data_IF_023398574867
#
_entry.id   IF_023398574867
#
_cell.length_a   1.000
_cell.length_b   1.000
_cell.length_c   1.000
_cell.angle_alpha   90.00
_cell.angle_beta   90.00
_cell.angle_gamma   90.00
#
_symmetry.space_group_name_H-M   'P 1'
#
loop_
_entity.id
_entity.type
_entity.pdbx_description
1 polymer ?
#
# COMPACT_ATOMS: atom_id res chain seq x y z
N UNK A 1 28.50 -19.66 60.51
CA UNK A 1 29.61 -19.07 59.50
C UNK A 1 29.44 -19.37 58.32
N UNK A 2 28.97 -18.90 57.23
CA UNK A 2 29.17 -17.29 57.11
C UNK A 2 29.09 -17.37 55.39
N UNK A 3 28.74 -16.32 54.57
CA UNK A 3 28.35 -16.07 53.47
C UNK A 3 26.90 -16.33 52.76
N UNK A 4 26.24 -15.61 52.34
CA UNK A 4 26.32 -13.93 52.29
C UNK A 4 25.01 -13.63 50.94
N UNK A 5 23.29 -14.00 50.83
CA UNK A 5 23.18 -13.25 49.59
C UNK A 5 22.29 -11.73 50.21
N UNK A 6 23.22 -11.62 49.27
CA UNK A 6 22.68 -9.34 49.28
C UNK A 6 21.22 -9.36 48.50
N UNK A 7 20.34 -9.12 49.11
CA UNK A 7 18.86 -8.30 48.20
C UNK A 7 19.13 -6.86 47.39
N UNK A 8 18.85 -6.88 46.65
CA UNK A 8 19.06 -6.29 45.89
C UNK A 8 17.52 -5.05 45.94
N UNK A 9 17.52 -3.71 46.77
CA UNK A 9 16.87 -3.39 47.31
C UNK A 9 16.30 -2.59 45.95
N UNK A 10 15.34 -2.67 45.19
CA UNK A 10 14.32 -1.54 44.73
C UNK A 10 14.05 0.19 45.28
N UNK A 11 14.66 0.70 45.45
CA UNK A 11 14.00 2.09 45.91
C UNK A 11 13.32 2.61 44.92
N UNK A 12 12.24 2.84 44.53
CA UNK A 12 10.78 3.27 44.14
C UNK A 12 11.06 5.32 44.42
N UNK A 13 11.25 5.47 43.61
CA UNK A 13 11.47 6.71 43.62
C UNK A 13 10.14 7.30 43.17
N UNK A 14 9.28 7.75 43.77
CA UNK A 14 7.79 8.46 44.03
C UNK A 14 8.22 10.00 43.60
N UNK A 15 8.00 10.09 42.36
CA UNK A 15 7.74 11.61 42.72
C UNK A 15 6.48 12.20 42.13
N UNK A 16 5.51 12.88 43.17
CA UNK A 16 4.33 13.48 42.90
C UNK A 16 4.73 14.24 41.68
N UNK A 17 3.56 13.99 40.84
CA UNK A 17 3.21 15.14 39.83
C UNK A 17 2.77 16.64 40.11
N UNK A 18 3.34 17.32 40.58
CA UNK A 18 2.68 18.39 40.62
C UNK A 18 2.13 18.98 39.72
N UNK A 19 0.64 19.82 39.98
CA UNK A 19 -0.46 20.42 39.06
C UNK A 19 0.10 21.48 38.57
N UNK A 20 0.20 21.64 36.87
CA UNK A 20 0.67 22.86 36.36
C UNK A 20 -0.32 23.31 36.12
N UNK A 21 -1.16 24.65 36.73
CA UNK A 21 -1.80 25.46 36.10
C UNK A 21 -1.12 26.34 34.85
N UNK A 22 -1.88 27.16 34.08
CA UNK A 22 -1.36 27.79 33.64
C UNK A 22 -1.53 29.40 33.99
N UNK A 23 0.06 30.18 33.28
CA UNK A 23 -0.80 31.71 34.37
C UNK A 23 -1.48 32.55 33.63
N UNK A 24 -2.14 33.18 34.30
CA UNK A 24 -2.91 34.00 33.69
C UNK A 24 -2.91 35.07 32.56
N UNK A 25 -3.61 35.82 31.61
CA UNK A 25 -3.42 36.56 30.91
C UNK A 25 -3.04 38.05 31.50
N UNK A 26 -1.70 38.16 31.00
CA UNK A 26 -1.18 39.86 31.14
C UNK A 26 -1.97 40.68 30.10
N UNK A 27 -2.73 41.65 30.44
CA UNK A 27 -3.01 42.31 29.54
C UNK A 27 -2.30 43.61 30.19
N UNK A 28 -1.49 44.20 29.04
CA UNK A 28 -1.00 45.64 28.69
C UNK A 28 -0.75 45.68 27.51
N UNK A 29 -1.08 46.95 26.69
CA UNK A 29 -0.72 47.42 25.43
C UNK A 29 1.08 48.41 25.44
N UNK A 30 1.57 47.75 24.67
CA UNK A 30 2.67 48.77 24.08
C UNK A 30 2.61 48.50 21.95
N UNK A 31 2.24 49.42 21.50
CA UNK A 31 2.07 49.83 20.46
C UNK A 31 3.45 49.89 19.63
N UNK A 32 3.92 49.09 19.12
CA UNK A 32 5.14 49.56 18.49
C UNK A 32 5.27 48.97 16.88
N UNK A 33 5.11 49.49 16.15
CA UNK A 33 4.68 49.29 14.66
C UNK A 33 6.33 49.30 13.91
N UNK A 34 7.06 48.01 13.53
CA UNK A 34 8.06 47.84 12.96
C UNK A 34 7.30 48.26 11.43
N UNK A 35 7.86 49.25 10.42
CA UNK A 35 7.67 49.63 9.78
C UNK A 35 8.63 48.33 8.54
N UNK A 36 7.32 47.79 7.29
CA UNK A 36 7.85 46.72 6.39
C UNK A 36 8.24 47.24 5.29
N UNK A 37 9.68 47.09 4.52
CA UNK A 37 10.14 47.05 3.67
C UNK A 37 8.62 47.22 2.38
N UNK A 38 9.04 48.23 0.97
CA UNK A 38 8.31 47.86 -0.03
C UNK A 38 8.56 47.03 -1.11
N UNK A 39 8.01 46.03 -1.37
CA UNK A 39 7.49 45.11 -2.44
C UNK A 39 8.22 46.19 -4.07
N UNK A 40 9.03 45.56 -4.75
CA UNK A 40 9.11 46.01 -5.72
C UNK A 40 8.00 45.91 -6.90
N UNK A 41 7.55 46.78 -7.84
CA UNK A 41 6.52 46.77 -8.50
C UNK A 41 7.28 46.34 -10.19
N UNK A 42 7.02 44.99 -10.68
CA UNK A 42 7.38 44.86 -12.23
C UNK A 42 6.74 45.99 -13.05
N UNK A 43 7.55 46.84 -13.54
CA UNK A 43 6.96 47.45 -15.00
C UNK A 43 6.78 46.62 -15.99
N UNK A 44 5.72 46.53 -16.81
CA UNK A 44 5.43 46.02 -17.75
C UNK A 44 5.85 46.97 -18.83
N UNK A 45 7.05 46.44 -19.59
CA UNK A 45 7.10 47.43 -20.84
C UNK A 45 6.30 46.98 -22.08
N UNK A 46 5.53 47.31 -22.85
CA UNK A 46 5.08 47.81 -23.87
C UNK A 46 5.36 47.90 -24.82
N UNK A 47 6.26 46.72 -25.86
CA UNK A 47 6.96 47.55 -27.15
C UNK A 47 6.13 46.88 -28.30
N UNK A 48 5.39 48.09 -29.00
CA UNK A 48 4.54 47.58 -29.81
C UNK A 48 5.26 47.05 -31.11
N UNK A 49 5.11 45.77 -31.68
CA UNK A 49 5.68 45.94 -32.86
C UNK A 49 4.83 44.86 -33.74
N UNK A 50 4.69 45.14 -34.90
CA UNK A 50 3.58 44.71 -36.30
C UNK A 50 3.45 43.41 -36.66
N UNK A 51 2.76 42.72 -36.50
CA UNK A 51 2.89 41.98 -37.89
C UNK A 51 1.28 42.15 -38.56
N UNK A 52 1.03 41.28 -39.77
CA UNK A 52 2.04 40.52 -40.73
C UNK A 52 1.93 40.61 -41.99
N UNK A 53 2.89 40.23 -42.89
CA UNK A 53 2.57 40.13 -44.07
C UNK A 53 2.22 38.59 -44.73
N UNK A 54 1.08 38.55 -45.17
CA UNK A 54 0.34 37.20 -45.80
C UNK A 54 1.03 36.53 -46.90
N UNK A 55 2.29 35.76 -46.79
CA UNK A 55 3.09 35.14 -47.39
C UNK A 55 4.03 33.71 -47.03
N UNK A 56 4.16 33.45 -45.67
CA UNK A 56 4.36 32.57 -44.92
C UNK A 56 3.57 31.25 -45.07
N UNK A 57 2.27 31.52 -44.62
CA UNK A 57 1.20 30.69 -44.11
C UNK A 57 0.67 29.52 -45.02
N UNK A 58 1.46 29.49 -46.28
CA UNK A 58 0.48 28.31 -47.07
C UNK A 58 1.81 27.73 -47.81
N UNK A 59 3.24 27.19 -46.87
CA UNK A 59 3.67 25.82 -47.49
C UNK A 59 3.35 24.92 -46.02
N UNK A 60 2.88 25.53 -45.26
CA UNK A 60 2.42 24.46 -43.74
C UNK A 60 1.38 23.79 -43.76
N UNK A 61 0.08 23.64 -45.00
CA UNK A 61 -0.82 23.26 -45.00
C UNK A 61 -1.25 21.63 -45.94
N UNK A 62 0.04 21.10 -46.34
CA UNK A 62 0.01 19.97 -47.44
C UNK A 62 1.15 19.30 -46.89
N UNK A 63 1.11 18.65 -45.32
CA UNK A 63 2.30 17.45 -45.50
C UNK A 63 1.82 16.99 -43.51
N UNK A 64 1.79 15.77 -43.28
CA UNK A 64 1.92 15.15 -42.52
C UNK A 64 0.06 15.41 -41.53
N UNK A 65 -0.89 15.06 -42.21
CA UNK A 65 -1.57 14.15 -41.46
C UNK A 65 -1.21 12.85 -41.32
N UNK A 66 -0.05 11.69 -40.90
CA UNK A 66 -0.54 10.62 -40.78
C UNK A 66 -1.21 10.74 -39.00
N UNK A 67 -2.38 10.44 -39.10
CA UNK A 67 -2.81 10.30 -38.22
C UNK A 67 -2.00 8.91 -37.43
N UNK A 68 -1.41 8.91 -36.29
CA UNK A 68 -1.42 7.83 -35.61
C UNK A 68 -2.17 6.89 -35.38
N UNK A 69 -2.39 6.14 -36.10
CA UNK A 69 -3.50 4.90 -36.00
C UNK A 69 -3.26 4.14 -34.69
N UNK A 70 -3.26 4.49 -33.21
CA UNK A 70 -3.16 3.90 -32.56
C UNK A 70 -3.96 2.43 -32.92
N UNK A 71 -3.16 1.63 -32.50
CA UNK A 71 -3.44 0.16 -32.74
C UNK A 71 -5.03 0.07 -31.73
N UNK A 72 -6.28 -1.10 -32.21
CA UNK A 72 -7.07 -0.85 -31.91
C UNK A 72 -6.72 -1.85 -30.25
N UNK A 73 -7.21 -1.36 -29.49
CA UNK A 73 -7.29 -1.68 -28.05
C UNK A 73 -8.33 -3.38 -28.18
N UNK A 74 -7.17 -4.60 -27.16
CA UNK A 74 -7.61 -5.79 -27.53
C UNK A 74 -9.31 -5.23 -26.98
N UNK A 75 -10.72 -5.75 -27.41
CA UNK A 75 -11.73 -5.64 -26.99
C UNK A 75 -12.37 -6.99 -26.06
N UNK A 76 -12.66 -6.85 -24.99
CA UNK A 76 -13.10 -7.73 -24.15
C UNK A 76 -14.73 -8.03 -24.10
N UNK A 77 -15.26 -9.53 -24.30
CA UNK A 77 -16.83 -9.38 -23.89
C UNK A 77 -16.88 -8.57 -22.86
N UNK A 78 -18.32 -7.85 -22.30
CA UNK A 78 -19.02 -7.65 -21.30
C UNK A 78 -18.65 -8.49 -19.84
N UNK A 79 -18.63 -9.03 -18.82
CA UNK A 79 -18.35 -9.64 -18.13
C UNK A 79 -19.20 -10.66 -17.75
N UNK A 80 -20.37 -10.20 -17.78
CA UNK A 80 -22.06 -11.04 -17.92
C UNK A 80 -22.19 -12.02 -19.20
N UNK A 81 -21.09 -11.77 -20.16
CA UNK A 81 -21.02 -12.54 -21.76
C UNK A 81 -20.07 -13.32 -21.57
N UNK A 82 -19.24 -13.43 -20.65
CA UNK A 82 -17.93 -14.22 -21.09
C UNK A 82 -18.17 -15.29 -20.74
N UNK A 83 -17.63 -16.48 -21.40
CA UNK A 83 -17.79 -18.08 -21.54
C UNK A 83 -18.04 -18.39 -19.51
N UNK A 84 -17.15 -17.93 -18.81
CA UNK A 84 -17.18 -18.12 -17.24
C UNK A 84 -17.59 -16.95 -16.61
N UNK A 85 -19.02 -16.71 -16.98
CA UNK A 85 -19.23 -15.38 -16.38
C UNK A 85 -19.33 -15.24 -14.83
N UNK A 86 -19.25 -16.75 -14.30
CA UNK A 86 -19.32 -16.60 -12.68
C UNK A 86 -18.27 -17.37 -11.72
N UNK A 87 -16.98 -16.99 -12.80
CA UNK A 87 -15.39 -16.52 -12.61
C UNK A 87 -15.14 -16.60 -12.68
N UNK A 88 -13.74 -15.62 -11.60
CA UNK A 88 -12.58 -14.72 -11.67
C UNK A 88 -11.45 -15.63 -10.88
N UNK A 89 -10.54 -14.93 -11.56
CA UNK A 89 -8.79 -15.57 -11.33
C UNK A 89 -8.24 -14.35 -11.10
N UNK A 90 -8.22 -14.45 -9.48
CA UNK A 90 -7.26 -13.70 -8.74
C UNK A 90 -5.92 -13.85 -8.48
N UNK A 91 -5.09 -12.84 -8.56
CA UNK A 91 -3.43 -12.87 -8.72
C UNK A 91 -3.17 -12.01 -7.58
N UNK A 92 -2.22 -12.73 -6.67
CA UNK A 92 -0.81 -12.08 -6.13
C UNK A 92 -0.10 -11.27 -7.19
N UNK A 93 0.76 -10.87 -7.33
CA UNK A 93 1.74 -10.41 -8.20
C UNK A 93 3.04 -10.73 -7.81
N UNK A 94 3.82 -10.23 -7.05
CA UNK A 94 5.09 -10.61 -6.51
C UNK A 94 5.30 -11.91 -6.94
N UNK A 95 6.25 -12.99 -7.37
CA UNK A 95 6.39 -14.03 -7.48
C UNK A 95 5.44 -14.65 -8.05
N UNK A 96 4.06 -14.27 -8.25
CA UNK A 96 3.25 -14.82 -9.24
C UNK A 96 3.05 -14.63 -10.42
N UNK A 97 2.53 -13.31 -10.69
CA UNK A 97 2.44 -12.85 -11.75
C UNK A 97 4.05 -12.31 -13.03
N UNK A 98 4.67 -11.96 -12.03
CA UNK A 98 5.83 -11.24 -12.35
C UNK A 98 7.16 -12.15 -11.19
N UNK A 99 8.58 -12.73 -11.81
CA UNK A 99 9.60 -12.36 -10.48
C UNK A 99 9.65 -11.54 -9.61
N UNK A 100 10.17 -11.57 -8.66
CA UNK A 100 10.11 -10.29 -7.65
C UNK A 100 10.94 -9.18 -7.60
N UNK A 101 9.84 -8.82 -7.94
CA UNK A 101 10.33 -6.74 -8.44
C UNK A 101 11.48 -6.60 -9.76
N UNK A 102 10.37 -7.76 -10.61
CA UNK A 102 10.64 -7.65 -12.10
C UNK A 102 9.75 -7.47 -13.10
N UNK A 103 9.88 -7.57 -13.98
CA UNK A 103 8.82 -7.18 -15.50
C UNK A 103 7.94 -8.69 -15.28
N UNK A 104 6.51 -8.35 -15.51
CA UNK A 104 6.02 -9.29 -16.23
C UNK A 104 6.26 -9.35 -17.59
N UNK A 105 6.44 -11.39 -17.76
CA UNK A 105 6.68 -11.98 -19.17
C UNK A 105 5.70 -11.04 -20.04
N UNK A 106 6.05 -11.16 -21.60
CA UNK A 106 5.48 -11.23 -22.51
C UNK A 106 4.56 -12.31 -22.61
N UNK A 107 5.03 -13.85 -22.20
CA UNK A 107 4.18 -14.72 -22.23
C UNK A 107 2.68 -14.99 -21.07
N UNK A 108 3.08 -14.10 -19.76
CA UNK A 108 2.63 -14.06 -19.15
C UNK A 108 1.16 -12.66 -19.33
N UNK A 109 1.59 -11.99 -19.77
CA UNK A 109 0.70 -10.89 -20.66
C UNK A 109 -0.38 -11.58 -21.73
N UNK A 110 0.17 -12.32 -22.43
CA UNK A 110 -0.29 -13.01 -23.48
C UNK A 110 -1.56 -13.99 -22.75
N UNK A 111 -1.34 -15.05 -21.90
CA UNK A 111 -1.96 -15.92 -20.94
C UNK A 111 -2.98 -14.95 -20.49
N UNK A 112 -2.93 -13.73 -19.91
CA UNK A 112 -4.30 -12.69 -18.71
C UNK A 112 -4.81 -12.70 -20.11
N UNK A 113 -4.07 -11.95 -21.20
CA UNK A 113 -5.24 -11.95 -22.46
C UNK A 113 -6.28 -12.67 -22.85
N UNK A 114 -5.60 -13.56 -23.10
CA UNK A 114 -6.46 -14.92 -23.51
C UNK A 114 -7.40 -15.42 -22.20
N UNK A 115 -6.74 -15.38 -21.10
CA UNK A 115 -8.07 -15.74 -19.87
C UNK A 115 -9.11 -14.66 -19.40
N UNK A 116 -8.74 -13.63 -20.27
CA UNK A 116 -9.85 -12.51 -20.26
C UNK A 116 -10.81 -12.30 -20.89
N UNK A 117 -10.42 -13.33 -21.88
CA UNK A 117 -11.73 -13.75 -23.05
C UNK A 117 -12.54 -14.55 -22.30
N UNK A 118 -12.46 -15.40 -21.00
CA UNK A 118 -13.06 -16.21 -21.00
C UNK A 118 -13.76 -15.82 -19.65
N UNK A 119 -13.11 -15.70 -18.72
CA UNK A 119 -13.47 -15.16 -17.19
C UNK A 119 -13.03 -13.97 -16.60
N UNK A 120 -13.27 -13.48 -15.80
CA UNK A 120 -13.19 -12.16 -15.31
C UNK A 120 -11.61 -12.27 -14.51
N UNK A 121 -10.97 -11.56 -14.79
CA UNK A 121 -9.44 -11.34 -14.25
C UNK A 121 -9.01 -10.07 -13.35
N UNK A 122 -8.41 -10.24 -12.24
CA UNK A 122 -8.05 -8.87 -11.01
C UNK A 122 -6.98 -9.53 -10.35
N UNK A 123 -5.93 -8.75 -10.29
CA UNK A 123 -4.62 -8.76 -9.19
C UNK A 123 -4.96 -8.38 -7.58
N UNK A 124 -4.65 -8.43 -7.08
CA UNK A 124 -3.93 -8.47 -5.58
C UNK A 124 -2.98 -8.39 -4.75
N UNK A 125 -2.46 -7.23 -4.62
CA UNK A 125 -1.22 -6.63 -4.02
C UNK A 125 -1.01 -5.54 -3.14
N UNK A 126 -0.22 -6.07 -2.24
CA UNK A 126 -0.02 -5.27 -1.09
C UNK A 126 0.72 -3.62 -1.57
N UNK A 127 1.18 -3.72 -2.45
CA UNK A 127 1.84 -2.52 -2.96
C UNK A 127 0.98 -1.51 -3.91
N UNK A 128 1.55 -0.12 -3.63
CA UNK A 128 0.87 0.48 -4.47
C UNK A 128 0.51 0.86 -5.51
N UNK A 129 -0.34 1.51 -6.41
CA UNK A 129 -0.40 1.22 -7.81
C UNK A 129 -0.01 1.53 -8.32
N UNK A 130 1.11 2.91 -8.21
CA UNK A 130 2.12 2.60 -9.07
C UNK A 130 3.65 1.78 -9.18
N UNK A 131 3.38 0.46 -8.35
CA UNK A 131 4.56 -0.60 -8.33
C UNK A 131 3.56 -1.81 -9.35
N UNK A 132 2.39 -1.55 -9.50
CA UNK A 132 1.74 -2.25 -10.33
C UNK A 132 1.87 -2.12 -11.74
N UNK A 133 2.05 -0.73 -11.57
CA UNK A 133 1.78 0.07 -12.92
C UNK A 133 3.71 -0.42 -13.50
N UNK A 134 4.27 -0.22 -12.86
CA UNK A 134 5.55 -0.47 -12.99
C UNK A 134 6.28 -2.00 -14.00
N UNK A 135 5.38 -3.14 -13.03
CA UNK A 135 5.60 -4.46 -12.64
C UNK A 135 4.78 -5.03 -14.37
N UNK A 136 3.78 -4.51 -14.11
CA UNK A 136 2.75 -4.82 -15.57
C UNK A 136 2.28 -3.85 -16.37
N UNK A 137 1.72 -3.21 -16.24
CA UNK A 137 1.65 -1.97 -17.33
C UNK A 137 2.72 -1.55 -18.06
N UNK A 138 3.52 -0.99 -17.20
CA UNK A 138 5.17 -0.75 -18.28
C UNK A 138 5.49 -1.73 -19.38
N UNK A 139 5.77 -2.90 -18.99
CA UNK A 139 6.05 -4.15 -20.10
C UNK A 139 4.98 -4.31 -20.60
N UNK A 140 3.66 -3.97 -20.34
CA UNK A 140 2.71 -4.28 -21.71
C UNK A 140 2.75 -2.82 -22.35
N UNK A 141 3.84 -2.37 -22.64
CA UNK A 141 3.53 -1.03 -23.75
C UNK A 141 3.20 -0.10 -23.13
N UNK A 142 3.36 0.07 -21.94
CA UNK A 142 3.13 1.35 -20.52
C UNK A 142 1.85 1.68 -20.82
N UNK A 143 0.77 0.89 -20.99
CA UNK A 143 -0.71 0.74 -20.90
C UNK A 143 -0.93 0.76 -19.38
N UNK A 144 -1.92 1.55 -18.69
CA UNK A 144 -2.43 1.63 -17.59
C UNK A 144 -2.94 0.45 -16.81
N UNK A 145 -1.91 -0.21 -16.04
CA UNK A 145 -2.39 -1.52 -15.71
C UNK A 145 -3.72 -1.94 -15.08
N UNK A 146 -4.53 -0.88 -14.75
CA UNK A 146 -6.00 -1.15 -14.92
C UNK A 146 -7.09 -0.91 -15.87
N UNK A 147 -6.31 -0.89 -17.10
CA UNK A 147 -7.21 -1.28 -18.22
C UNK A 147 -6.89 -2.74 -18.95
N UNK A 148 -5.50 -3.50 -18.26
CA UNK A 148 -5.14 -5.17 -18.65
C UNK A 148 -6.19 -6.00 -17.80
N UNK A 149 -6.83 -5.49 -16.72
CA UNK A 149 -7.42 -6.28 -15.17
C UNK A 149 -8.60 -5.77 -15.61
N UNK A 150 -10.06 -6.78 -14.96
CA UNK A 150 -10.94 -6.42 -14.59
C UNK A 150 -11.52 -5.70 -13.56
N UNK A 151 -10.58 -5.96 -12.23
CA UNK A 151 -10.32 -5.50 -11.57
C UNK A 151 -8.86 -5.32 -10.60
N UNK A 152 -8.78 -4.69 -10.10
CA UNK A 152 -7.43 -4.18 -9.70
C UNK A 152 -7.25 -3.63 -8.04
N UNK A 153 -6.99 -4.59 -7.47
CA UNK A 153 -6.96 -4.11 -5.62
C UNK A 153 -5.23 -3.82 -5.51
N UNK A 154 -5.03 -2.54 -5.55
CA UNK A 154 -3.90 -2.04 -4.78
C UNK A 154 -3.80 -2.24 -2.84
N UNK A 155 -2.95 -2.25 -2.52
CA UNK A 155 -2.69 -2.46 -0.77
C UNK A 155 -3.58 -3.19 0.11
N UNK A 156 -3.74 -4.55 -0.90
CA UNK A 156 -4.84 -5.75 -0.95
C UNK A 156 -6.23 -5.69 -0.94
N UNK A 157 -6.45 -4.11 -1.65
CA UNK A 157 -7.84 -4.18 -2.18
C UNK A 157 -8.28 -2.34 -1.62
N UNK A 158 -7.50 -1.83 -0.83
CA UNK A 158 -7.85 -0.29 -0.02
C UNK A 158 -8.16 0.34 -1.02
N UNK A 159 -7.38 0.32 -2.33
CA UNK A 159 -7.31 1.08 -3.33
C UNK A 159 -7.50 0.04 -4.45
N UNK A 160 -8.89 0.22 -4.99
CA UNK A 160 -9.96 -0.62 -5.89
C UNK A 160 -9.96 -0.28 -7.11
N UNK A 161 -10.05 -1.02 -8.28
CA UNK A 161 -10.62 -0.55 -9.76
C UNK A 161 -11.62 -1.49 -10.01
N UNK A 162 -12.63 -1.20 -10.82
CA UNK A 162 -13.17 -1.96 -11.60
C UNK A 162 -13.39 -1.26 -13.05
N UNK A 163 -13.06 -2.08 -14.12
CA UNK A 163 -13.03 -2.05 -15.47
C UNK A 163 -12.29 -0.46 -15.60
N UNK A 164 -11.36 -0.07 -15.31
CA UNK A 164 -10.92 1.59 -14.96
C UNK A 164 -10.91 2.02 -14.32
N UNK A 165 -12.06 2.30 -13.78
CA UNK A 165 -12.92 3.10 -12.99
C UNK A 165 -12.71 2.74 -11.70
N UNK A 166 -12.23 3.67 -10.68
CA UNK A 166 -12.25 3.90 -9.28
C UNK A 166 -13.24 3.63 -8.22
N UNK A 167 -13.21 2.45 -7.58
CA UNK A 167 -14.39 2.11 -6.36
C UNK A 167 -14.06 2.54 -5.17
N UNK A 168 -15.24 2.52 -4.29
CA UNK A 168 -14.98 3.23 -3.12
C UNK A 168 -13.88 3.02 -2.66
N UNK A 169 -12.76 3.97 -2.20
CA UNK A 169 -11.11 3.55 -1.56
C UNK A 169 -11.77 4.02 -0.03
N UNK A 170 -10.79 3.29 1.14
CA UNK A 170 -10.78 3.14 2.36
C UNK A 170 -9.71 3.49 2.70
N UNK A 171 -9.44 4.42 4.19
CA UNK A 171 -7.73 4.92 4.06
C UNK A 171 -8.12 4.02 6.12
N UNK A 172 -6.60 4.29 6.43
CA UNK A 172 -6.43 3.41 8.15
C UNK A 172 -6.71 4.84 9.12
N UNK A 173 -6.60 5.79 8.28
CA UNK A 173 -7.02 7.19 9.08
C UNK A 173 -8.78 7.15 8.54
N UNK A 174 -9.18 6.69 7.93
CA UNK A 174 -10.50 7.07 7.95
C UNK A 174 -10.82 5.70 8.61
N UNK A 175 -10.90 4.77 8.88
CA UNK A 175 -11.31 3.75 9.36
C UNK A 175 -10.99 3.53 11.05
N UNK A 176 -9.91 4.24 11.69
CA UNK A 176 -9.28 4.31 12.98
C UNK A 176 -9.80 5.85 14.04
N UNK A 177 -10.08 6.98 12.80
CA UNK A 177 -9.91 8.10 13.17
C UNK A 177 -9.12 8.82 14.19
N UNK A 178 -9.44 10.09 13.60
CA UNK A 178 -7.96 10.88 14.03
C UNK A 178 -7.47 10.45 15.53
N UNK A 179 -8.82 10.77 16.27
CA UNK A 179 -8.60 10.45 17.39
C UNK A 179 -8.02 9.49 18.51
N UNK A 180 -8.29 8.22 17.67
CA UNK A 180 -7.54 7.12 18.00
C UNK A 180 -6.36 6.78 17.84
N UNK A 181 -6.25 7.59 16.56
CA UNK A 181 -4.96 7.58 15.38
C UNK A 181 -3.36 8.41 16.49
N UNK A 182 -4.05 9.29 16.96
CA UNK A 182 -3.62 10.25 17.84
C UNK A 182 -3.01 9.24 18.77
N UNK A 183 -3.68 8.75 19.45
CA UNK A 183 -3.74 8.00 21.21
C UNK A 183 -2.81 6.48 20.90
N UNK A 184 -2.62 6.44 19.24
CA UNK A 184 -1.75 4.96 19.07
C UNK A 184 -0.34 5.80 18.87
N UNK A 185 -0.51 6.63 17.83
CA UNK A 185 1.29 6.97 17.75
C UNK A 185 1.55 7.86 19.14
N UNK A 186 0.87 8.67 20.18
CA UNK A 186 1.67 9.21 20.85
C UNK A 186 2.35 8.38 21.80
N UNK A 187 1.93 7.04 21.76
CA UNK A 187 2.22 5.86 22.64
C UNK A 187 3.21 4.98 22.21
N UNK A 188 3.36 4.68 20.87
CA UNK A 188 3.99 4.05 20.02
C UNK A 188 5.43 5.63 19.61
N UNK A 189 5.51 6.46 19.95
CA UNK A 189 7.00 7.57 20.00
C UNK A 189 7.16 7.59 21.49
N UNK A 190 6.56 7.01 22.64
CA UNK A 190 6.86 7.76 24.37
C UNK A 190 7.24 6.30 24.12
N UNK A 191 6.86 5.16 23.61
CA UNK A 191 7.65 3.50 24.06
C UNK A 191 8.71 4.00 23.28
N UNK A 192 8.96 4.23 22.21
CA UNK A 192 10.30 4.26 21.33
C UNK A 192 11.50 4.94 22.26
N UNK A 193 11.56 6.11 22.71
CA UNK A 193 11.91 7.08 23.44
C UNK A 193 12.57 6.40 24.53
N UNK A 194 12.12 5.83 25.64
CA UNK A 194 12.22 4.78 26.48
C UNK A 194 12.92 3.80 26.44
N UNK A 195 13.15 3.13 25.01
CA UNK A 195 13.41 1.69 24.20
C UNK A 195 14.80 1.94 24.12
N UNK A 196 15.59 1.06 25.09
CA UNK A 196 17.20 1.11 24.78
C UNK A 196 17.26 0.30 23.91
N UNK A 197 17.86 0.32 22.83
CA UNK A 197 18.34 -0.20 21.80
C UNK A 197 19.63 0.12 21.61
N UNK A 198 20.75 -0.66 20.73
CA UNK A 198 21.98 -0.11 20.46
C UNK A 198 22.14 1.30 19.51
N UNK A 199 20.97 0.62 18.33
CA UNK A 199 21.21 1.90 17.53
C UNK A 199 19.75 2.83 17.20
N UNK A 200 19.68 4.06 17.49
CA UNK A 200 18.40 4.80 16.81
C UNK A 200 18.66 5.66 15.45
N UNK A 201 17.81 5.90 14.84
CA UNK A 201 18.12 6.66 13.65
C UNK A 201 17.04 7.56 13.39
N UNK A 202 16.06 7.18 12.51
CA UNK A 202 14.77 7.77 12.10
C UNK A 202 13.86 7.17 10.99
N UNK A 203 12.58 7.84 10.43
CA UNK A 203 11.32 6.96 10.44
C UNK A 203 11.35 5.80 11.63
N UNK A 204 10.59 6.08 12.18
CA UNK A 204 10.50 4.93 13.52
C UNK A 204 8.81 4.82 13.41
N UNK A 205 7.44 5.59 12.89
CA UNK A 205 6.56 5.52 12.42
C UNK A 205 6.61 6.08 11.32
N UNK A 206 6.24 5.37 10.14
CA UNK A 206 5.54 5.43 8.47
C UNK A 206 4.48 5.25 8.45
N UNK A 207 3.52 6.49 8.35
CA UNK A 207 2.43 6.62 7.74
C UNK A 207 2.36 5.54 6.20
N UNK A 208 1.05 5.04 6.42
CA UNK A 208 0.76 4.48 4.69
C UNK A 208 -0.87 4.33 4.41
N UNK A 209 -1.19 4.64 3.43
CA UNK A 209 -2.44 3.93 3.36
C UNK A 209 -3.60 3.14 4.11
N UNK A 210 -3.05 1.72 4.27
CA UNK A 210 -3.61 0.89 4.57
C UNK A 210 -3.20 0.85 6.05
N UNK A 211 -2.09 1.25 6.59
CA UNK A 211 -1.07 0.88 7.97
C UNK A 211 -0.61 2.08 8.56
N UNK A 212 0.44 1.60 9.36
CA UNK A 212 1.80 1.81 10.13
C UNK A 212 2.68 1.30 9.85
N UNK A 213 3.70 1.10 9.33
CA UNK A 213 5.11 0.51 9.30
C UNK A 213 5.58 1.22 10.77
N UNK A 214 6.01 0.41 12.09
CA UNK A 214 6.62 0.53 13.11
C UNK A 214 8.12 -0.10 13.57
N UNK A 215 9.03 0.97 13.66
CA UNK A 215 10.32 0.41 13.47
C UNK A 215 11.35 1.21 14.88
N UNK A 216 11.71 -0.16 15.62
CA UNK A 216 12.38 0.97 16.94
C UNK A 216 13.63 0.96 16.46
N UNK A 217 14.47 0.72 15.63
CA UNK A 217 15.91 1.50 14.92
C UNK A 217 15.77 2.61 14.20
N UNK A 218 14.52 2.68 13.68
CA UNK A 218 14.10 3.66 12.25
C UNK A 218 13.63 2.70 11.18
N UNK A 219 13.38 2.93 10.66
CA UNK A 219 13.83 2.61 8.75
C UNK A 219 14.97 3.47 7.82
N UNK A 220 14.99 4.59 8.33
CA UNK A 220 16.92 5.34 7.90
C UNK A 220 18.18 4.56 8.70
N UNK A 221 17.66 3.62 9.45
CA UNK A 221 19.13 2.17 8.92
C UNK A 221 19.77 1.83 8.36
N UNK A 222 20.84 1.86 8.01
CA UNK A 222 21.65 1.57 6.87
C UNK A 222 21.65 -0.31 6.62
N UNK A 223 21.80 -1.20 6.06
CA UNK A 223 21.89 -1.91 5.56
C UNK A 223 22.79 -2.34 7.03
N UNK A 224 23.93 -2.38 7.30
CA UNK A 224 24.22 -2.77 8.26
C UNK A 224 23.50 -2.90 9.36
N UNK A 225 23.58 -1.86 9.96
CA UNK A 225 22.56 -1.28 11.21
C UNK A 225 21.43 -2.33 11.46
N UNK A 226 20.42 -2.68 10.00
CA UNK A 226 19.32 -3.25 10.23
C UNK A 226 19.90 -5.09 10.31
N UNK A 227 20.63 -5.25 10.12
CA UNK A 227 21.73 -6.58 10.43
C UNK A 227 21.70 -6.76 11.42
N UNK A 228 22.40 -5.97 12.69
CA UNK A 228 22.73 -5.80 13.76
C UNK A 228 21.68 -5.54 14.63
N UNK A 229 20.85 -5.03 14.25
CA UNK A 229 19.09 -4.72 14.71
C UNK A 229 18.35 -6.03 14.75
N UNK A 230 18.44 -6.90 13.65
CA UNK A 230 17.41 -8.30 13.71
C UNK A 230 18.53 -9.04 14.58
N UNK A 231 19.84 -8.96 14.84
CA UNK A 231 20.24 -10.10 15.51
C UNK A 231 20.63 -9.64 17.31
N UNK A 232 19.68 -8.52 17.52
CA UNK A 232 20.05 -7.90 19.01
C UNK A 232 18.47 -8.44 18.95
N UNK A 233 17.82 -7.87 18.36
CA UNK A 233 15.71 -8.47 18.31
C UNK A 233 15.71 -9.82 18.71
N UNK A 234 16.13 -10.23 17.80
CA UNK A 234 16.39 -11.91 17.96
C UNK A 234 16.62 -12.51 19.23
N UNK A 235 17.61 -12.02 20.18
CA UNK A 235 17.68 -12.40 21.28
C UNK A 235 17.33 -11.84 22.22
N UNK A 236 17.19 -10.50 22.53
CA UNK A 236 16.59 -9.71 23.33
C UNK A 236 15.06 -9.59 23.49
N UNK A 237 14.16 -10.00 21.98
CA UNK A 237 12.50 -9.96 21.54
C UNK A 237 11.96 -8.68 21.34
N UNK A 238 12.54 -7.14 21.31
CA UNK A 238 12.53 -6.04 21.44
C UNK A 238 11.01 -5.82 20.49
N UNK A 239 10.67 -6.53 19.50
CA UNK A 239 9.54 -6.04 18.36
C UNK A 239 8.30 -6.62 19.09
N UNK A 240 8.32 -7.61 19.56
CA UNK A 240 7.65 -8.59 20.22
C UNK A 240 6.86 -7.76 22.09
N UNK A 241 8.05 -7.93 22.38
CA UNK A 241 7.64 -7.07 23.75
C UNK A 241 6.81 -5.54 23.11
N UNK A 242 7.29 -4.99 22.25
CA UNK A 242 6.21 -3.52 21.74
C UNK A 242 4.81 -4.19 21.17
N UNK A 243 5.15 -5.31 20.53
CA UNK A 243 3.47 -5.48 19.92
C UNK A 243 3.05 -6.33 20.94
N UNK A 244 3.05 -6.80 22.30
CA UNK A 244 2.70 -7.13 23.54
C UNK A 244 2.13 -5.80 24.12
N UNK A 245 3.60 -4.56 24.41
CA UNK A 245 2.71 -3.22 25.12
C UNK A 245 1.50 -2.84 23.85
N UNK A 246 1.59 -2.93 22.94
CA UNK A 246 0.08 -2.18 22.07
C UNK A 246 -0.89 -3.08 22.29
N UNK A 247 -0.75 -4.31 22.30
CA UNK A 247 -2.20 -5.50 22.32
C UNK A 247 -2.87 -4.67 23.85
N UNK A 248 -1.74 -4.42 25.09
CA UNK A 248 -2.12 -4.35 26.36
C UNK A 248 -2.53 -2.87 25.93
N UNK A 249 -2.26 -1.95 25.68
CA UNK A 249 -2.84 -0.86 25.96
C UNK A 249 -3.91 -0.72 25.10
N UNK A 250 -4.07 -1.54 23.72
CA UNK A 250 -5.51 -1.01 22.24
C UNK A 250 -6.11 -2.11 22.76
N UNK A 251 -6.73 -2.97 23.88
CA UNK A 251 -7.11 -4.45 23.38
C UNK A 251 -8.56 -4.00 21.74
N UNK A 252 -9.53 -2.92 22.19
CA UNK A 252 -10.32 -2.90 21.69
C UNK A 252 -10.29 -2.15 19.98
N UNK A 253 -9.04 -1.60 19.73
CA UNK A 253 -8.87 -1.37 18.86
C UNK A 253 -9.29 -1.59 17.40
N UNK A 254 -8.83 -3.16 17.39
CA UNK A 254 -9.31 -4.51 16.11
C UNK A 254 -7.68 -4.08 15.36
N UNK A 255 -6.79 -3.90 15.89
CA UNK A 255 -5.54 -4.09 15.33
C UNK A 255 -4.92 -5.70 15.37
N UNK A 256 -4.41 -5.86 14.31
CA UNK A 256 -3.53 -6.85 13.77
C UNK A 256 -1.94 -6.18 13.75
N UNK A 257 -0.77 -7.01 14.18
CA UNK A 257 0.45 -6.65 14.49
C UNK A 257 0.97 -7.63 13.62
N UNK A 258 1.71 -7.28 12.72
CA UNK A 258 2.27 -8.55 11.60
C UNK A 258 4.28 -7.54 11.90
N UNK A 259 5.14 -9.26 12.80
CA UNK A 259 6.53 -8.74 12.49
C UNK A 259 7.10 -9.16 11.56
N UNK A 260 7.83 -8.29 10.40
CA UNK A 260 7.95 -9.08 9.18
C UNK A 260 9.48 -8.00 8.92
N UNK A 261 10.33 -9.18 7.88
CA UNK A 261 12.00 -8.23 7.85
C UNK A 261 12.86 -8.22 9.19
N UNK A 262 13.43 -7.14 8.78
CA UNK A 262 14.65 -6.89 9.96
C UNK A 262 14.05 -6.28 11.26
N UNK A 263 13.67 -5.36 10.60
CA UNK A 263 13.92 -4.06 11.48
C UNK A 263 12.32 -3.66 12.19
N UNK A 264 11.45 -3.66 11.44
CA UNK A 264 10.21 -3.69 11.62
C UNK A 264 8.65 -4.66 11.66
N UNK A 265 7.47 -3.42 12.29
CA UNK A 265 6.65 -4.45 11.94
C UNK A 265 5.18 -3.67 11.97
N UNK A 266 3.93 -4.17 11.39
CA UNK A 266 3.20 -3.39 10.79
C UNK A 266 2.30 -3.35 11.64
N UNK A 267 0.99 -2.29 11.42
CA UNK A 267 0.03 -2.44 12.71
C UNK A 267 -0.90 -1.63 11.54
N UNK A 268 -2.20 -2.76 11.52
CA UNK A 268 -3.36 -2.34 10.78
C UNK A 268 -4.77 -2.66 11.28
N UNK A 269 -5.84 -2.49 10.61
CA UNK A 269 -7.25 -3.16 10.91
C UNK A 269 -7.12 -4.48 10.34
N UNK A 270 -7.70 -5.24 11.37
CA UNK A 270 -8.34 -6.95 11.32
C UNK A 270 -8.73 -6.87 9.77
N UNK A 271 -8.44 -7.88 9.25
CA UNK A 271 -9.04 -8.05 8.09
C UNK A 271 -8.51 -7.35 7.06
N UNK A 272 -7.83 -6.43 7.18
CA UNK A 272 -6.87 -5.44 5.84
C UNK A 272 -5.93 -6.81 4.84
N UNK A 273 -5.64 -7.75 5.38
CA UNK A 273 -4.95 -8.77 4.31
C UNK A 273 -5.63 -8.57 3.06
N UNK A 274 -5.09 -9.73 2.45
CA UNK A 274 -5.67 -10.11 0.86
C UNK A 274 -6.97 -10.12 0.57
N UNK A 275 -8.00 -11.26 1.73
CA UNK A 275 -9.43 -11.56 1.71
C UNK A 275 -10.10 -10.00 1.80
N UNK A 276 -9.57 -8.90 2.24
CA UNK A 276 -10.18 -7.45 2.23
C UNK A 276 -10.63 -7.05 0.86
N UNK A 277 -9.83 -7.74 -0.38
CA UNK A 277 -10.18 -7.60 -1.53
C UNK A 277 -12.05 -7.77 -2.02
N UNK A 278 -12.17 -9.36 -1.57
CA UNK A 278 -13.18 -10.33 -1.59
C UNK A 278 -14.63 -8.95 -1.28
N UNK A 279 -14.46 -8.47 -0.64
CA UNK A 279 -15.88 -7.47 -0.35
C UNK A 279 -16.01 -6.94 -1.53
N UNK A 280 -15.07 -5.70 -1.79
CA UNK A 280 -15.74 -5.53 -3.24
C UNK A 280 -16.07 -6.51 -4.93
N UNK A 281 -15.73 -7.48 -4.41
CA UNK A 281 -16.43 -8.56 -5.62
C UNK A 281 -17.97 -8.54 -5.16
N UNK A 282 -18.28 -8.95 -4.05
CA UNK A 282 -19.36 -8.80 -3.29
C UNK A 282 -20.32 -7.94 -3.41
N UNK A 283 -19.84 -6.42 -2.72
CA UNK A 283 -19.87 -5.48 -2.99
C UNK A 283 -20.82 -4.93 -4.34
N UNK A 284 -19.82 -5.22 -5.45
CA UNK A 284 -20.18 -4.90 -6.64
C UNK A 284 -21.24 -6.29 -7.19
N UNK A 285 -21.74 -7.61 -7.05
CA UNK A 285 -22.69 -8.62 -7.04
C UNK A 285 -24.01 -7.96 -6.82
N UNK A 286 -24.11 -7.31 -5.43
CA UNK A 286 -24.98 -6.50 -5.29
C UNK A 286 -25.76 -5.36 -6.09
N UNK A 287 -24.59 -4.66 -6.95
CA UNK A 287 -25.49 -3.60 -7.66
C UNK A 287 -26.45 -4.17 -9.13
N UNK A 288 -27.41 -3.13 -9.35
CA UNK A 288 -28.08 -3.94 -10.76
C UNK A 288 -27.16 -4.34 -11.77
N UNK A 289 -27.30 -5.84 -12.35
CA UNK A 289 -26.57 -5.97 -13.49
C UNK A 289 -25.03 -7.16 -12.53
N UNK A 290 -25.09 -6.49 -11.66
CA UNK A 290 -23.44 -7.43 -10.76
C UNK A 290 -23.38 -9.02 -11.08
N UNK A 291 -22.45 -9.08 -11.25
CA UNK A 291 -21.77 -10.58 -11.77
C UNK A 291 -21.85 -11.48 -10.39
N UNK A 292 -22.22 -11.98 -9.71
CA UNK A 292 -22.29 -13.25 -8.84
C UNK A 292 -20.86 -14.18 -9.13
N UNK A 293 -19.94 -14.02 -8.06
CA UNK A 293 -18.96 -14.95 -8.78
C UNK A 293 -18.78 -15.95 -7.53
N UNK A 294 -19.37 -17.01 -8.48
CA UNK A 294 -18.93 -18.11 -7.52
C UNK A 294 -17.65 -19.49 -7.71
N UNK A 295 -16.89 -19.11 -8.47
CA UNK A 295 -15.71 -19.38 -8.78
C UNK A 295 -14.70 -18.53 -8.63
N UNK A 296 -14.24 -18.41 -7.25
CA UNK A 296 -13.13 -17.25 -6.96
C UNK A 296 -11.39 -18.40 -6.73
N UNK A 297 -10.97 -18.25 -8.24
CA UNK A 297 -9.76 -18.43 -7.97
C UNK A 297 -8.60 -17.59 -7.60
N UNK A 298 -7.87 -17.86 -6.67
CA UNK A 298 -6.85 -17.35 -6.27
C UNK A 298 -5.65 -17.66 -6.26
N UNK A 299 -4.56 -17.01 -7.19
CA UNK A 299 -3.23 -17.67 -7.09
C UNK A 299 -2.23 -16.79 -6.48
N UNK A 300 -1.14 -17.40 -6.13
CA UNK A 300 -0.33 -17.19 -4.84
C UNK A 300 0.96 -17.47 -4.21
N UNK A 301 2.50 -17.19 -4.32
CA UNK A 301 3.56 -17.71 -4.48
C UNK A 301 3.80 -17.94 -2.85
N UNK A 302 3.49 -17.12 -2.03
CA UNK A 302 3.71 -17.68 -0.15
C UNK A 302 2.37 -17.96 0.32
N UNK A 303 1.63 -19.04 -0.50
CA UNK A 303 0.60 -19.73 0.24
C UNK A 303 1.02 -20.64 1.20
N UNK A 304 1.70 -19.93 2.40
CA UNK A 304 1.75 -20.84 3.91
C UNK A 304 1.43 -20.08 4.89
N UNK A 305 1.59 -20.77 5.86
CA UNK A 305 1.16 -20.23 7.41
C UNK A 305 2.14 -18.97 7.76
N UNK A 306 1.67 -17.75 7.39
CA UNK A 306 2.68 -16.72 8.10
C UNK A 306 3.34 -15.47 6.95
N UNK A 307 3.00 -16.54 5.50
CA UNK A 307 2.56 -15.60 4.20
C UNK A 307 1.89 -14.65 4.47
N UNK A 308 1.99 -13.81 3.14
CA UNK A 308 0.51 -12.54 2.67
C UNK A 308 0.07 -13.18 2.07
N UNK A 309 -0.13 -14.52 1.04
CA UNK A 309 -1.37 -14.96 0.42
C UNK A 309 -1.86 -16.07 1.34
N UNK A 310 -1.60 -16.12 2.18
CA UNK A 310 -2.53 -17.63 3.33
C UNK A 310 -3.78 -17.28 3.76
N UNK A 311 -4.05 -15.97 3.96
CA UNK A 311 -5.74 -16.16 4.21
C UNK A 311 -6.52 -15.47 3.42
N UNK A 312 -6.38 -15.26 1.94
CA UNK A 312 -6.49 -15.25 0.87
C UNK A 312 -7.05 -16.40 0.08
N UNK A 313 -5.72 -17.44 0.46
CA UNK A 313 -5.69 -18.75 -0.50
C UNK A 313 -6.41 -19.80 0.61
N UNK A 314 -6.40 -19.95 2.18
CA UNK A 314 -7.40 -20.51 2.99
C UNK A 314 -9.27 -20.14 3.09
N UNK A 315 -9.53 -18.59 2.08
CA UNK A 315 -10.14 -18.55 2.45
C UNK A 315 -11.42 -19.29 1.78
N UNK A 316 -12.90 -19.89 2.42
CA UNK A 316 -13.72 -20.66 2.06
C UNK A 316 -14.32 -20.71 0.81
N UNK A 317 -14.38 -18.89 0.35
CA UNK A 317 -14.93 -18.57 -1.09
C UNK A 317 -13.84 -19.10 -2.38
N UNK A 318 -12.73 -19.23 -1.57
CA UNK A 318 -11.95 -19.18 -2.79
C UNK A 318 -11.02 -20.57 -3.16
N UNK A 319 -10.78 -20.87 -4.40
CA UNK A 319 -10.06 -21.81 -4.70
C UNK A 319 -8.46 -21.66 -4.94
N UNK A 320 -8.10 -21.59 -3.96
CA UNK A 320 -6.05 -21.27 -3.46
C UNK A 320 -5.24 -22.42 -4.93
N UNK A 321 -4.51 -21.72 -5.04
CA UNK A 321 -3.48 -22.33 -6.01
C UNK A 321 -2.20 -21.86 -5.59
N UNK A 322 -1.79 -22.77 -4.94
CA UNK A 322 0.16 -22.46 -4.58
C UNK A 322 0.86 -22.23 -5.40
N UNK A 323 1.48 -21.40 -6.37
CA UNK A 323 2.86 -21.02 -6.95
C UNK A 323 3.99 -20.92 -6.93
N UNK A 324 4.82 -21.86 -7.54
CA UNK A 324 6.15 -21.57 -7.18
C UNK A 324 6.77 -20.03 -7.81
N UNK A 325 6.02 -19.90 -9.37
CA UNK A 325 6.78 -18.88 -10.15
C UNK A 325 5.91 -18.40 -10.81
N UNK A 326 6.41 -17.89 -11.97
CA UNK A 326 5.50 -17.00 -12.97
C UNK A 326 5.00 -18.25 -13.92
N UNK A 327 6.00 -18.88 -13.90
CA UNK A 327 5.94 -19.58 -15.31
C UNK A 327 4.84 -21.09 -14.34
N UNK A 328 5.17 -21.44 -13.38
CA UNK A 328 4.10 -21.69 -12.60
C UNK A 328 2.90 -21.45 -13.12
N UNK A 329 2.57 -20.52 -12.54
CA UNK A 329 1.19 -19.50 -13.11
C UNK A 329 0.53 -19.95 -13.96
N UNK A 330 1.68 -19.69 -15.30
CA UNK A 330 1.35 -20.13 -16.84
C UNK A 330 0.59 -20.99 -16.98
N UNK A 331 1.39 -22.22 -16.67
CA UNK A 331 0.84 -23.99 -16.64
C UNK A 331 0.07 -23.59 -16.27
N UNK A 332 -0.28 -23.62 -14.99
CA UNK A 332 -1.79 -23.87 -14.39
C UNK A 332 -2.63 -23.43 -15.41
N UNK A 333 -2.90 -22.14 -15.15
CA UNK A 333 -3.62 -21.37 -16.14
C UNK A 333 -3.94 -21.78 -17.82
N UNK A 334 -3.21 -22.48 -18.36
CA UNK A 334 -2.80 -23.45 -19.71
C UNK A 334 -3.85 -24.42 -19.40
N UNK A 335 -3.39 -25.53 -18.20
CA UNK A 335 -3.84 -26.60 -17.91
C UNK A 335 -5.42 -26.09 -17.45
N UNK A 336 -5.44 -25.50 -16.75
CA UNK A 336 -7.06 -25.46 -15.83
C UNK A 336 -8.17 -24.51 -17.10
N UNK A 337 -7.71 -23.54 -17.44
CA UNK A 337 -8.69 -22.75 -18.86
C UNK A 337 -8.41 -23.23 -19.81
N UNK A 338 -7.95 -24.48 -20.49
CA UNK A 338 -7.69 -24.74 -22.08
C UNK A 338 -7.39 -23.43 -22.44
N UNK A 339 -6.15 -22.81 -22.69
CA UNK A 339 -5.64 -21.46 -22.84
C UNK A 339 -4.72 -21.82 -24.40
#
# INVERSE_FOLDING_TARGET
MGQGCAPLILTAVSRSLGSFAPPPPDSDSDSRRFPLPPFPQLTFATSFSRSPTAAAALSWALGNKRASMAAPQPSYPPLEERPLRDTICLFDVDGTLTPARLDASPEMLATLAALRQKCAIGFVGGSDLAKQQEQIGRPAGNVPVTALFDFCFAENGLTAYKLGQELPSNSFIRWIGEDQYKQLVNFILHYLADLDVPVKRGTFVEFRNGMINVSPVGRNASTQERNDFEAFDRSAGVRRAFVQALRDRFPDLGLTYSIGGQISFDVFPAGWDKTYCLKHLEDEARKPGGVEYKSIHFFGDKAFEGGNDWEIYSDPRTIGHAVKSPDDTVRILKDLFHL
#
